data_IF_361773075629
#
_entry.id   IF_361773075629
#
_cell.length_a   1.000
_cell.length_b   1.000
_cell.length_c   1.000
_cell.angle_alpha   90.00
_cell.angle_beta   90.00
_cell.angle_gamma   90.00
#
_symmetry.space_group_name_H-M   'P 1'
#
loop_
_entity.id
_entity.type
_entity.pdbx_description
1 polymer ?
#
# COMPACT_ATOMS: atom_id res chain seq x y z
N UNK A 1 22.88 21.84 -14.36
CA UNK A 1 21.79 20.83 -15.37
C UNK A 1 22.42 19.96 -14.48
N UNK A 2 21.58 18.74 -14.07
CA UNK A 2 21.91 16.95 -14.06
C UNK A 2 22.41 16.69 -12.65
N UNK A 3 22.63 17.70 -11.51
CA UNK A 3 22.90 16.99 -10.23
C UNK A 3 22.10 16.40 -9.64
N UNK A 4 21.01 16.69 -9.83
CA UNK A 4 19.92 15.79 -9.60
C UNK A 4 19.39 14.38 -9.51
N UNK A 5 19.63 13.86 -11.02
CA UNK A 5 20.12 12.96 -11.85
C UNK A 5 21.02 11.77 -11.01
N UNK A 6 22.36 12.65 -10.54
CA UNK A 6 23.67 12.03 -10.19
C UNK A 6 23.96 12.02 -8.95
N UNK A 7 22.90 12.64 -8.29
CA UNK A 7 22.37 12.36 -6.59
C UNK A 7 21.14 10.99 -6.95
N UNK A 8 20.31 10.97 -7.70
CA UNK A 8 19.76 9.92 -7.57
C UNK A 8 20.27 8.59 -8.21
N UNK A 9 21.37 8.80 -9.28
CA UNK A 9 22.21 7.79 -9.42
C UNK A 9 22.77 7.36 -8.67
N UNK A 10 23.31 7.83 -7.83
CA UNK A 10 23.99 7.45 -6.34
C UNK A 10 23.30 7.27 -5.49
N UNK A 11 22.38 7.50 -4.78
CA UNK A 11 21.49 6.55 -4.06
C UNK A 11 20.57 5.40 -4.17
N UNK A 12 20.74 5.54 -5.91
CA UNK A 12 20.35 3.72 -6.31
C UNK A 12 21.33 2.70 -6.25
N UNK A 13 22.77 3.11 -6.52
CA UNK A 13 23.95 2.26 -6.24
C UNK A 13 24.12 1.80 -4.91
N UNK A 14 23.72 2.81 -4.09
CA UNK A 14 24.06 3.05 -2.70
C UNK A 14 23.07 1.91 -1.67
N UNK A 15 22.15 2.18 -2.44
CA UNK A 15 20.52 1.30 -2.02
C UNK A 15 20.98 -0.26 -2.77
N UNK A 16 21.29 -0.35 -3.94
CA UNK A 16 21.84 -1.35 -4.50
C UNK A 16 22.97 -2.39 -3.79
N UNK A 17 24.01 -2.01 -3.63
CA UNK A 17 25.29 -2.16 -2.34
C UNK A 17 25.01 -2.70 -0.87
N UNK A 18 24.07 -1.85 -0.69
CA UNK A 18 23.33 -2.03 0.88
C UNK A 18 22.17 -3.25 0.74
N UNK A 19 22.51 -4.29 -0.55
CA UNK A 19 21.45 -5.16 -0.80
C UNK A 19 19.60 -4.75 -0.35
N UNK A 20 19.62 -3.35 -0.88
CA UNK A 20 17.79 -3.00 -0.53
C UNK A 20 17.00 -3.26 -1.74
N UNK A 21 16.01 -4.28 -2.08
CA UNK A 21 15.61 -4.99 -2.61
C UNK A 21 15.11 -3.61 -3.74
N UNK A 22 13.85 -2.84 -2.74
CA UNK A 22 13.11 -1.78 -3.02
C UNK A 22 13.08 -0.44 -2.06
N UNK A 23 12.78 0.65 -3.23
CA UNK A 23 12.71 1.94 -2.62
C UNK A 23 11.54 2.61 -2.51
N UNK A 24 10.67 3.19 -1.75
CA UNK A 24 9.59 3.53 -1.81
C UNK A 24 9.74 5.28 -1.61
N UNK A 25 8.45 5.94 -1.66
CA UNK A 25 8.72 7.52 -1.46
C UNK A 25 7.31 8.14 -1.59
N UNK A 26 7.23 9.55 -1.27
CA UNK A 26 5.83 10.59 -1.46
C UNK A 26 6.50 11.21 -2.61
N UNK A 27 5.70 11.15 -4.38
CA UNK A 27 6.47 11.95 -4.78
C UNK A 27 5.96 13.44 -4.71
N UNK A 28 7.15 14.31 -4.73
CA UNK A 28 6.77 15.94 -5.17
C UNK A 28 6.75 15.99 -6.24
N UNK A 29 7.27 15.06 -7.49
CA UNK A 29 6.96 15.32 -8.80
C UNK A 29 6.95 13.45 -9.10
N UNK A 30 5.53 13.20 -10.00
CA UNK A 30 5.30 11.81 -10.64
C UNK A 30 6.14 11.91 -11.69
N UNK A 31 5.95 12.72 -12.91
CA UNK A 31 6.83 12.28 -14.00
C UNK A 31 8.06 12.59 -14.15
N UNK A 32 8.54 13.36 -12.94
CA UNK A 32 10.17 13.29 -12.69
C UNK A 32 10.30 12.10 -11.99
N UNK A 33 9.77 11.41 -11.21
CA UNK A 33 10.76 9.76 -10.23
C UNK A 33 10.47 9.15 -11.43
N UNK A 34 9.29 9.22 -12.35
CA UNK A 34 8.61 7.90 -13.51
C UNK A 34 10.16 8.00 -14.30
N UNK A 35 10.65 9.02 -14.50
CA UNK A 35 11.65 8.94 -15.75
C UNK A 35 13.30 8.19 -14.54
N UNK A 36 12.99 8.42 -13.93
CA UNK A 36 14.71 7.77 -12.68
C UNK A 36 13.68 6.22 -12.47
N UNK A 37 12.72 5.47 -12.96
CA UNK A 37 12.10 4.47 -13.38
C UNK A 37 11.45 3.98 -11.87
N UNK A 38 10.88 4.98 -10.69
CA UNK A 38 10.00 4.82 -10.09
C UNK A 38 8.56 4.84 -10.67
N UNK A 39 7.50 4.11 -9.86
CA UNK A 39 5.99 4.14 -10.32
C UNK A 39 4.97 4.60 -9.48
N UNK A 40 3.72 4.59 -9.57
CA UNK A 40 2.89 4.65 -8.74
C UNK A 40 2.39 3.40 -8.25
N UNK A 41 2.57 3.13 -6.87
CA UNK A 41 2.37 1.99 -5.87
C UNK A 41 0.99 1.72 -5.14
N UNK A 42 0.09 2.79 -4.81
CA UNK A 42 -0.88 3.59 -3.75
C UNK A 42 -1.55 4.30 -4.35
N UNK A 43 -2.91 4.63 -3.70
CA UNK A 43 -3.72 5.63 -4.01
C UNK A 43 -4.05 6.13 -2.64
N UNK A 44 -4.89 6.99 -2.15
CA UNK A 44 -5.42 7.51 -1.28
C UNK A 44 -6.49 8.39 -1.97
N UNK A 45 -7.39 7.87 -0.86
CA UNK A 45 -8.98 8.23 -1.30
C UNK A 45 -9.51 8.78 0.28
N UNK A 46 -9.29 10.42 -0.27
CA UNK A 46 -10.36 11.01 0.71
C UNK A 46 -11.31 11.03 0.64
N UNK A 47 -12.35 10.93 1.71
CA UNK A 47 -13.79 11.09 1.75
C UNK A 47 -14.61 11.96 2.48
N UNK A 48 -15.66 12.14 2.39
CA UNK A 48 -16.76 13.31 2.93
C UNK A 48 -17.79 12.25 3.04
N UNK A 49 -18.34 12.51 4.22
CA UNK A 49 -19.71 12.07 4.71
C UNK A 49 -20.65 12.70 6.07
N UNK A 50 -21.75 13.17 5.25
CA UNK A 50 -22.41 14.20 5.80
C UNK A 50 -22.95 13.71 6.74
N UNK A 51 -23.34 14.20 8.18
CA UNK A 51 -24.17 13.70 9.10
C UNK A 51 -25.51 12.87 9.20
N UNK A 52 -26.38 13.48 7.88
CA UNK A 52 -27.57 12.74 7.69
C UNK A 52 -26.78 11.46 6.95
N UNK A 53 -25.94 10.94 6.59
CA UNK A 53 -25.11 9.88 5.72
C UNK A 53 -24.61 8.93 6.50
N UNK A 54 -23.89 9.25 8.12
CA UNK A 54 -23.92 8.49 9.14
C UNK A 54 -24.60 6.96 9.28
N UNK A 55 -23.83 5.82 9.19
CA UNK A 55 -24.01 4.95 9.52
C UNK A 55 -25.10 4.65 10.82
N UNK A 56 -26.30 3.87 10.89
CA UNK A 56 -26.56 4.01 11.71
C UNK A 56 -26.16 2.73 12.95
N UNK A 57 -26.73 3.01 14.24
CA UNK A 57 -25.81 2.63 14.77
C UNK A 57 -25.71 0.67 15.28
N UNK A 58 -25.12 0.31 15.65
CA UNK A 58 -24.95 -1.48 15.17
C UNK A 58 -24.66 -1.90 16.68
N UNK A 59 -25.34 -2.88 16.65
CA UNK A 59 -24.63 -3.78 18.33
C UNK A 59 -23.70 -4.29 18.34
N UNK A 60 -22.66 -3.99 19.15
CA UNK A 60 -21.29 -4.26 19.51
C UNK A 60 -21.38 -4.61 21.39
N UNK A 61 -20.15 -5.91 21.03
CA UNK A 61 -20.18 -6.20 22.40
C UNK A 61 -19.63 -5.20 23.33
N UNK A 62 -18.46 -4.88 22.86
CA UNK A 62 -16.94 -3.68 23.35
C UNK A 62 -17.54 -2.67 23.36
N UNK A 63 -16.59 -1.59 23.52
CA UNK A 63 -16.79 -0.30 23.75
C UNK A 63 -15.61 0.90 23.35
N UNK A 64 -15.65 1.57 22.97
CA UNK A 64 -14.78 2.94 22.48
C UNK A 64 -14.47 3.32 23.84
N UNK A 65 -13.05 4.00 24.04
CA UNK A 65 -12.36 4.48 25.44
C UNK A 65 -11.48 5.79 25.16
N UNK A 66 -11.46 6.53 24.83
CA UNK A 66 -10.25 7.81 24.63
C UNK A 66 -9.05 7.45 25.35
N UNK A 67 -8.05 6.93 24.87
CA UNK A 67 -6.52 7.06 25.31
C UNK A 67 -5.82 8.45 25.19
N UNK A 68 -4.40 8.57 25.95
CA UNK A 68 -3.45 8.93 25.81
C UNK A 68 -3.09 8.67 24.24
N UNK A 69 -2.17 9.92 23.44
CA UNK A 69 -1.36 9.59 21.98
C UNK A 69 -0.23 8.84 22.59
N UNK A 70 0.57 8.58 23.51
CA UNK A 70 1.64 7.94 23.66
C UNK A 70 0.79 6.08 24.14
N UNK A 71 -0.27 6.03 24.10
CA UNK A 71 -1.15 4.55 24.66
C UNK A 71 -0.49 3.27 23.57
N UNK A 72 0.19 2.47 24.75
CA UNK A 72 0.36 1.02 23.58
C UNK A 72 -0.59 0.66 23.16
N UNK A 73 -1.59 0.59 23.27
CA UNK A 73 -3.12 -0.06 23.11
C UNK A 73 -3.21 0.09 21.35
N UNK A 74 -3.29 1.25 20.99
CA UNK A 74 -3.48 1.63 19.72
C UNK A 74 -2.30 1.22 18.66
N UNK A 75 -1.34 1.37 19.43
CA UNK A 75 0.22 1.20 18.94
C UNK A 75 0.58 -0.47 18.92
N UNK A 76 -0.16 -1.45 19.16
CA UNK A 76 -0.10 -2.43 19.33
C UNK A 76 -1.11 -2.82 18.21
N UNK A 77 -1.99 -2.64 18.36
CA UNK A 77 -3.48 -2.72 17.10
C UNK A 77 -2.69 -2.29 15.75
N UNK A 78 -2.10 -0.95 15.65
CA UNK A 78 -1.56 -0.47 14.38
C UNK A 78 -0.62 -1.78 13.95
N UNK A 79 0.71 -2.50 14.89
CA UNK A 79 1.81 -3.24 14.51
C UNK A 79 1.02 -4.48 14.12
N UNK A 80 -0.45 -5.20 14.65
CA UNK A 80 -0.84 -6.65 14.56
C UNK A 80 -1.83 -6.12 13.01
N UNK A 81 -2.21 -4.61 12.70
CA UNK A 81 -2.79 -4.50 11.51
C UNK A 81 -1.84 -4.49 10.05
N UNK A 82 -0.63 -4.14 10.38
CA UNK A 82 0.90 -3.71 9.84
C UNK A 82 1.10 -5.02 8.81
N UNK A 83 1.40 -5.82 10.07
CA UNK A 83 1.89 -7.53 9.79
C UNK A 83 0.61 -8.30 8.88
N UNK A 84 -0.38 -7.60 8.71
CA UNK A 84 -1.29 -8.09 8.36
C UNK A 84 -1.69 -7.77 6.59
N UNK A 85 -0.90 -6.62 6.51
CA UNK A 85 -0.72 -5.37 5.28
C UNK A 85 0.13 -5.77 4.30
N UNK A 86 0.20 -5.69 2.94
CA UNK A 86 0.79 -5.84 1.91
C UNK A 86 1.61 -4.19 2.18
N UNK A 87 2.50 -4.03 2.18
CA UNK A 87 3.33 -2.91 1.98
C UNK A 87 2.79 -1.71 3.24
N UNK A 88 2.33 -1.77 4.41
CA UNK A 88 1.58 -0.99 6.07
C UNK A 88 3.17 -1.35 6.80
N UNK A 89 3.44 0.12 7.01
CA UNK A 89 4.73 0.36 7.72
C UNK A 89 4.58 -0.11 8.68
N UNK A 90 5.35 -1.06 9.79
CA UNK A 90 5.53 -1.22 10.75
C UNK A 90 6.32 -0.28 11.90
N UNK A 91 5.65 0.88 12.24
CA UNK A 91 6.25 2.00 13.15
C UNK A 91 6.79 1.72 14.32
N UNK A 92 8.36 1.73 14.23
CA UNK A 92 9.28 1.92 15.51
C UNK A 92 8.93 3.28 16.04
N UNK A 93 10.25 3.71 17.13
CA UNK A 93 9.43 4.88 18.05
C UNK A 93 9.94 5.93 16.72
N UNK A 94 10.92 5.87 15.83
CA UNK A 94 11.15 7.26 15.38
C UNK A 94 10.09 7.45 13.99
N UNK A 95 9.60 6.22 13.76
CA UNK A 95 8.35 6.20 12.53
C UNK A 95 6.80 7.24 13.58
N UNK A 96 6.84 6.78 14.57
CA UNK A 96 5.49 7.18 15.65
C UNK A 96 5.93 9.06 15.98
N UNK A 97 7.14 9.29 16.20
CA UNK A 97 7.62 10.44 16.27
C UNK A 97 6.86 11.23 14.98
N UNK A 98 7.59 10.66 13.82
CA UNK A 98 7.80 11.51 12.78
C UNK A 98 5.89 11.54 12.17
N UNK A 99 4.94 10.56 12.45
CA UNK A 99 3.44 10.66 12.46
C UNK A 99 2.93 11.98 13.55
N UNK A 100 3.36 12.26 14.26
CA UNK A 100 2.95 13.12 15.05
C UNK A 100 3.40 14.48 14.95
N UNK A 101 4.86 14.42 14.17
CA UNK A 101 5.90 15.42 14.44
C UNK A 101 4.81 17.11 13.83
N UNK A 102 4.04 17.12 12.79
CA UNK A 102 3.14 18.11 12.06
C UNK A 102 1.71 17.98 12.82
N UNK A 103 1.49 17.68 13.40
CA UNK A 103 -0.35 17.24 14.45
C UNK A 103 -0.31 18.59 14.89
N UNK A 104 -1.69 19.06 15.12
CA UNK A 104 -2.62 20.11 16.16
C UNK A 104 -2.28 19.08 17.89
N UNK A 105 -1.81 19.77 18.76
CA UNK A 105 -2.35 19.63 20.11
C UNK A 105 -4.16 19.28 20.38
N UNK A 106 -4.69 19.83 19.47
CA UNK A 106 -5.93 19.14 19.71
C UNK A 106 -6.42 17.68 19.21
N UNK A 107 -5.35 16.59 18.90
CA UNK A 107 -5.57 15.39 18.51
C UNK A 107 -6.10 14.15 19.60
N UNK A 108 -7.16 13.58 19.32
CA UNK A 108 -7.47 12.53 20.26
C UNK A 108 -7.38 11.41 19.68
N UNK A 109 -6.84 10.34 20.40
CA UNK A 109 -7.24 8.81 19.92
C UNK A 109 -8.04 7.84 20.80
N UNK A 110 -8.64 7.44 20.52
CA UNK A 110 -10.00 6.40 20.89
C UNK A 110 -9.72 4.84 20.61
N UNK A 111 -9.93 3.73 21.20
CA UNK A 111 -9.64 2.85 21.46
C UNK A 111 -11.05 1.70 21.66
N UNK A 112 -11.07 0.72 20.38
CA UNK A 112 -12.02 0.13 20.65
C UNK A 112 -11.32 -1.28 21.42
N UNK A 113 -12.32 -1.46 22.58
CA UNK A 113 -12.19 -2.74 23.46
C UNK A 113 -13.33 -3.71 23.63
N UNK A 114 -12.91 -4.70 23.25
CA UNK A 114 -13.93 -6.27 23.58
C UNK A 114 -14.51 -6.05 25.42
N UNK A 115 -15.39 -7.04 25.27
CA UNK A 115 -15.40 -6.94 26.86
C UNK A 115 -14.72 -7.69 27.83
N UNK A 116 -13.50 -8.30 27.08
CA UNK A 116 -12.51 -8.99 28.11
C UNK A 116 -11.14 -7.55 28.15
N UNK A 117 -11.37 -6.21 27.89
CA UNK A 117 -10.68 -5.60 27.41
C UNK A 117 -9.38 -5.47 26.41
N UNK A 118 -9.58 -6.39 25.13
CA UNK A 118 -8.37 -6.32 24.59
C UNK A 118 -8.68 -5.47 23.12
N UNK A 119 -8.14 -4.51 23.03
CA UNK A 119 -8.14 -3.22 21.92
C UNK A 119 -7.97 -4.30 20.51
N UNK A 120 -8.92 -3.83 19.80
CA UNK A 120 -8.92 -4.38 18.16
C UNK A 120 -9.41 -3.18 17.20
N UNK A 121 -9.28 -2.20 17.44
CA UNK A 121 -9.40 -0.96 16.82
C UNK A 121 -9.08 0.26 17.32
N UNK A 122 -8.95 1.46 16.31
CA UNK A 122 -8.27 2.68 17.04
C UNK A 122 -8.99 3.37 16.04
N UNK A 123 -9.38 4.96 16.48
CA UNK A 123 -9.57 6.28 15.78
C UNK A 123 -8.28 7.01 16.02
N UNK A 124 -7.81 7.95 15.25
CA UNK A 124 -6.95 9.24 15.68
C UNK A 124 -8.10 10.45 15.26
N UNK A 125 -7.92 11.52 15.41
CA UNK A 125 -9.40 12.43 14.80
C UNK A 125 -9.16 13.25 15.58
N UNK A 126 -9.37 14.89 15.22
CA UNK A 126 -9.87 15.98 15.42
C UNK A 126 -11.18 16.35 15.48
N UNK A 127 -11.82 17.17 15.95
CA UNK A 127 -13.27 17.97 15.83
C UNK A 127 -12.25 19.73 15.40
N UNK A 128 -12.77 20.30 14.23
CA UNK A 128 -12.85 21.45 13.91
C UNK A 128 -13.60 22.06 13.07
N UNK A 129 -14.31 23.40 13.10
CA UNK A 129 -15.27 23.91 11.91
C UNK A 129 -16.43 22.92 11.74
N UNK A 130 -16.72 22.05 13.09
CA UNK A 130 -18.20 21.25 12.14
C UNK A 130 -17.73 20.12 11.91
N UNK A 131 -16.48 19.95 11.68
CA UNK A 131 -15.85 18.56 11.31
C UNK A 131 -15.52 17.61 12.08
N UNK A 132 -15.67 16.22 11.74
CA UNK A 132 -14.84 15.39 12.48
C UNK A 132 -13.83 14.71 11.56
N UNK A 133 -12.49 15.12 11.23
CA UNK A 133 -11.62 14.56 10.82
C UNK A 133 -10.76 13.33 11.49
N UNK A 134 -10.92 12.31 10.71
CA UNK A 134 -10.30 11.27 11.07
C UNK A 134 -8.98 11.43 10.12
N UNK A 135 -7.67 11.20 11.11
CA UNK A 135 -6.71 11.45 10.32
C UNK A 135 -5.99 9.82 10.59
N UNK A 136 -6.34 8.63 11.07
CA UNK A 136 -6.08 7.39 11.27
C UNK A 136 -7.48 6.88 11.55
N UNK A 137 -7.65 5.39 10.91
CA UNK A 137 -8.91 4.24 11.45
C UNK A 137 -7.95 3.30 10.96
N UNK A 138 -8.10 2.21 11.97
CA UNK A 138 -7.44 1.30 11.87
C UNK A 138 -8.25 0.16 12.55
N UNK A 139 -8.83 -0.97 12.18
CA UNK A 139 -9.35 -2.26 12.88
C UNK A 139 -9.13 -3.10 12.21
N UNK A 140 -8.79 -4.57 13.34
CA UNK A 140 -8.46 -5.95 13.11
C UNK A 140 -9.37 -6.58 12.76
N UNK A 141 -10.85 -6.43 13.06
CA UNK A 141 -11.86 -7.30 12.94
C UNK A 141 -13.59 -6.39 12.46
N UNK A 142 -14.42 -7.05 12.07
CA UNK A 142 -15.55 -6.32 11.67
C UNK A 142 -16.26 -5.50 12.94
N UNK A 143 -16.36 -5.86 14.06
CA UNK A 143 -17.06 -5.81 15.03
C UNK A 143 -16.33 -4.77 15.65
N UNK A 144 -14.98 -4.33 15.65
CA UNK A 144 -13.95 -3.15 15.74
C UNK A 144 -14.34 -2.04 14.94
N UNK A 145 -14.87 -2.12 13.86
CA UNK A 145 -15.21 -0.60 12.47
C UNK A 145 -16.29 -0.49 13.27
N UNK A 146 -17.47 -1.39 13.37
CA UNK A 146 -18.66 -0.93 13.72
C UNK A 146 -18.53 0.08 15.17
N UNK A 147 -17.91 -0.29 16.03
CA UNK A 147 -17.69 0.07 17.24
C UNK A 147 -16.94 1.59 17.14
N UNK A 148 -16.28 1.56 16.45
CA UNK A 148 -15.32 2.78 16.14
C UNK A 148 -16.41 3.66 15.10
N UNK A 149 -17.33 3.20 14.50
CA UNK A 149 -18.40 4.21 13.49
C UNK A 149 -19.40 4.35 14.32
N UNK A 150 -19.96 3.75 15.17
CA UNK A 150 -21.07 4.28 16.36
C UNK A 150 -20.40 5.48 17.00
N UNK A 151 -19.16 5.36 17.88
CA UNK A 151 -18.34 6.19 18.39
C UNK A 151 -18.30 7.22 17.58
N UNK A 152 -18.15 8.03 16.42
CA UNK A 152 -18.24 8.82 15.14
C UNK A 152 -19.33 9.28 15.36
N UNK A 153 -20.26 8.51 14.94
CA UNK A 153 -21.70 8.57 14.99
C UNK A 153 -22.32 9.08 16.23
N UNK A 154 -21.38 8.94 17.44
CA UNK A 154 -22.58 9.72 18.68
C UNK A 154 -21.84 11.33 18.37
N UNK A 155 -21.32 11.87 17.90
CA UNK A 155 -20.89 13.02 17.71
C UNK A 155 -21.87 13.77 16.75
N UNK A 156 -22.97 13.03 16.25
CA UNK A 156 -23.76 13.56 14.74
C UNK A 156 -24.15 15.06 15.11
N UNK A 157 -24.79 15.96 16.62
CA UNK A 157 -25.43 16.79 16.72
C UNK A 157 -24.08 17.98 17.40
N UNK A 158 -22.68 17.78 16.87
CA UNK A 158 -21.47 18.30 17.50
C UNK A 158 -20.98 18.97 15.76
N UNK A 159 -21.21 18.05 14.53
CA UNK A 159 -20.46 17.76 13.27
C UNK A 159 -21.74 17.75 12.46
N UNK A 160 -20.98 18.34 11.07
CA UNK A 160 -22.01 18.74 9.98
C UNK A 160 -21.69 17.98 8.84
N UNK A 161 -20.21 17.05 9.27
CA UNK A 161 -19.42 16.09 8.11
C UNK A 161 -18.37 15.27 8.70
N UNK A 162 -17.83 14.39 8.44
CA UNK A 162 -17.13 13.48 8.95
C UNK A 162 -16.02 13.37 7.45
N UNK A 163 -14.89 13.79 7.66
CA UNK A 163 -13.42 13.77 6.47
C UNK A 163 -12.53 12.93 7.09
N UNK A 164 -11.95 11.89 5.98
CA UNK A 164 -10.53 10.99 6.29
C UNK A 164 -10.16 10.37 5.04
N UNK A 165 -9.28 10.07 5.56
CA UNK A 165 -8.21 9.30 4.26
C UNK A 165 -8.64 7.54 4.16
N UNK A 166 -8.48 6.95 3.33
CA UNK A 166 -8.65 5.23 3.09
C UNK A 166 -7.96 5.25 1.80
N UNK A 167 -6.55 4.05 2.70
CA UNK A 167 -5.51 3.76 1.51
C UNK A 167 -5.70 2.30 1.71
N UNK A 168 -6.58 1.53 1.72
CA UNK A 168 -7.24 0.03 1.16
C UNK A 168 -6.98 0.31 -0.49
N UNK A 169 -6.99 0.81 -0.98
CA UNK A 169 -7.30 1.11 -2.60
C UNK A 169 -9.14 0.78 -3.11
N UNK A 170 -9.94 0.66 -2.26
CA UNK A 170 -11.10 0.62 -2.10
C UNK A 170 -12.47 1.22 -1.93
N UNK A 171 -13.13 1.81 -2.54
CA UNK A 171 -13.96 3.07 -1.93
C UNK A 171 -15.11 2.08 -0.94
N UNK A 172 -15.35 3.97 -0.42
CA UNK A 172 -16.35 3.12 0.92
C UNK A 172 -17.78 3.81 0.97
N UNK A 173 -17.97 4.50 -0.39
CA UNK A 173 -19.18 4.23 -0.96
C UNK A 173 -20.46 3.21 -0.56
N UNK A 174 -19.93 2.18 -0.83
CA UNK A 174 -20.82 0.35 -0.67
C UNK A 174 -20.70 0.44 0.94
N UNK A 175 -20.23 0.96 1.94
CA UNK A 175 -20.76 0.91 3.32
C UNK A 175 -21.69 1.67 3.95
N UNK A 176 -22.25 2.71 3.44
CA UNK A 176 -23.34 3.22 3.98
C UNK A 176 -24.18 2.83 2.97
N UNK A 177 -25.48 2.88 4.08
CA UNK A 177 -26.58 3.00 3.61
C UNK A 177 -27.39 3.94 2.32
N UNK A 178 -26.89 5.29 2.64
CA UNK A 178 -26.84 6.45 1.43
C UNK A 178 -25.24 6.06 1.48
N UNK A 179 -24.98 5.90 0.03
CA UNK A 179 -23.93 5.38 -0.97
C UNK A 179 -23.47 7.15 -1.69
N UNK A 180 -24.54 7.76 -1.58
CA UNK A 180 -24.06 9.25 -2.39
C UNK A 180 -22.53 9.93 -1.53
N UNK A 181 -21.76 9.93 -0.86
CA UNK A 181 -20.77 10.38 -0.35
C UNK A 181 -19.76 10.57 -1.26
N UNK A 182 -18.77 11.67 -0.68
CA UNK A 182 -17.74 12.22 -1.66
C UNK A 182 -16.93 11.50 -1.72
N UNK A 183 -16.18 10.74 -2.21
CA UNK A 183 -15.09 10.46 -2.49
C UNK A 183 -13.71 10.99 -3.72
N UNK A 184 -12.67 11.12 -3.23
CA UNK A 184 -11.47 11.34 -4.24
C UNK A 184 -10.42 10.82 -4.42
N UNK A 185 -9.76 10.19 -5.31
CA UNK A 185 -8.84 9.28 -5.48
C UNK A 185 -7.67 10.21 -5.93
N UNK A 186 -6.53 9.91 -5.43
CA UNK A 186 -5.53 10.63 -5.76
C UNK A 186 -3.79 9.43 -5.49
N UNK A 187 -3.46 10.01 -6.50
CA UNK A 187 -1.82 8.92 -6.15
C UNK A 187 -1.11 9.21 -4.93
N UNK A 188 -0.72 8.21 -4.99
CA UNK A 188 -0.12 8.82 -2.94
C UNK A 188 1.62 7.85 -2.82
N UNK A 189 1.79 6.79 -3.25
CA UNK A 189 3.29 6.58 -2.88
C UNK A 189 4.03 5.64 -4.32
N UNK A 190 4.71 6.66 -4.38
CA UNK A 190 5.57 5.54 -5.64
C UNK A 190 6.94 4.41 -5.10
N UNK A 191 7.07 3.48 -5.89
CA UNK A 191 8.15 2.80 -5.97
C UNK A 191 8.97 2.23 -6.74
N UNK A 192 9.76 1.78 -6.21
CA UNK A 192 11.43 1.51 -7.49
C UNK A 192 11.49 0.11 -6.94
N UNK A 193 11.61 -1.35 -7.83
CA UNK A 193 12.40 -2.19 -8.02
C UNK A 193 14.37 -1.35 -7.47
N UNK A 194 15.01 -1.65 -6.66
CA UNK A 194 16.09 -1.58 -7.27
C UNK A 194 16.92 -2.60 -7.36
N UNK A 195 16.80 -3.78 -7.05
CA UNK A 195 17.47 -5.08 -7.22
C UNK A 195 16.42 -6.22 -7.93
N UNK A 196 16.58 -6.14 -9.03
CA UNK A 196 15.20 -7.42 -9.87
C UNK A 196 15.58 -8.72 -9.75
N UNK A 197 16.46 -9.33 -9.49
CA UNK A 197 17.14 -10.69 -9.21
C UNK A 197 16.75 -10.31 -8.01
N UNK A 198 16.65 -9.76 -7.00
CA UNK A 198 16.67 -10.45 -5.75
C UNK A 198 15.15 -10.53 -5.31
N UNK A 199 14.42 -9.37 -5.67
CA UNK A 199 13.10 -8.99 -5.47
C UNK A 199 11.80 -10.16 -6.40
N UNK A 200 12.07 -10.52 -7.58
CA UNK A 200 11.85 -11.77 -7.86
C UNK A 200 12.32 -12.95 -7.42
N UNK A 201 13.57 -13.02 -6.79
CA UNK A 201 13.71 -14.36 -6.35
C UNK A 201 12.86 -14.75 -4.99
N UNK A 202 12.53 -13.40 -4.35
CA UNK A 202 12.26 -13.58 -2.86
C UNK A 202 10.24 -13.16 -3.06
N UNK A 203 10.26 -12.66 -4.07
CA UNK A 203 9.16 -12.17 -4.32
C UNK A 203 8.06 -14.13 -3.68
N UNK A 204 6.82 -13.09 -2.67
CA UNK A 204 5.99 -14.05 -2.34
C UNK A 204 4.72 -14.53 -3.53
N UNK A 205 5.22 -15.69 -4.07
CA UNK A 205 4.32 -16.01 -5.64
C UNK A 205 3.14 -16.22 -4.88
N UNK A 206 1.65 -16.20 -5.25
CA UNK A 206 0.52 -17.12 -4.83
C UNK A 206 1.00 -18.48 -5.34
N UNK A 207 1.42 -18.84 -6.34
CA UNK A 207 1.17 -20.47 -6.62
C UNK A 207 2.74 -20.64 -7.00
N UNK A 208 3.41 -21.49 -6.57
CA UNK A 208 4.60 -21.93 -7.68
C UNK A 208 5.05 -23.38 -8.05
N UNK A 209 4.58 -23.29 -9.64
CA UNK A 209 4.43 -24.63 -10.20
C UNK A 209 5.42 -25.16 -10.69
N UNK A 210 5.57 -25.98 -10.06
CA UNK A 210 7.11 -27.31 -10.24
C UNK A 210 7.00 -27.39 -12.11
N UNK A 211 8.05 -27.18 -13.02
CA UNK A 211 8.49 -27.50 -14.30
C UNK A 211 8.12 -26.41 -15.22
N UNK A 212 7.63 -25.39 -14.23
CA UNK A 212 7.15 -24.02 -15.86
C UNK A 212 8.54 -23.00 -14.81
N UNK A 213 8.72 -22.11 -15.92
CA UNK A 213 9.67 -20.73 -15.92
C UNK A 213 8.63 -19.50 -16.87
N UNK A 214 9.59 -18.74 -16.07
CA UNK A 214 9.25 -17.37 -16.76
C UNK A 214 10.17 -16.21 -17.53
N UNK A 215 10.61 -16.05 -18.42
CA UNK A 215 11.30 -15.08 -18.61
C UNK A 215 10.99 -13.71 -18.62
N UNK A 216 11.14 -13.00 -17.52
CA UNK A 216 11.49 -11.46 -17.54
C UNK A 216 12.55 -10.68 -18.36
N UNK A 217 12.01 -10.09 -19.57
CA UNK A 217 13.40 -8.73 -20.30
C UNK A 217 12.72 -7.87 -19.66
N UNK A 218 13.82 -6.99 -18.45
CA UNK A 218 13.44 -6.18 -17.96
C UNK A 218 14.11 -4.98 -18.67
N UNK A 219 13.60 -3.41 -18.59
CA UNK A 219 14.62 -2.45 -19.36
C UNK A 219 14.74 -1.52 -18.03
N UNK A 220 15.95 -1.25 -17.80
CA UNK A 220 15.89 -0.29 -16.95
C UNK A 220 17.26 0.82 -17.26
N UNK A 221 16.62 1.92 -17.43
CA UNK A 221 17.50 2.69 -18.02
C UNK A 221 18.72 3.90 -17.02
N UNK A 222 18.12 3.59 -15.90
CA UNK A 222 18.91 3.97 -15.07
C UNK A 222 19.74 3.26 -14.02
N UNK A 223 19.48 2.26 -13.94
CA UNK A 223 20.16 1.06 -13.28
C UNK A 223 20.19 -0.10 -13.98
N UNK A 224 21.83 0.18 -15.04
CA UNK A 224 22.20 -0.92 -15.67
C UNK A 224 22.33 -2.02 -15.23
N UNK A 225 22.53 -2.37 -13.87
CA UNK A 225 22.67 -3.87 -13.44
C UNK A 225 21.36 -4.47 -13.48
N UNK A 226 19.85 -4.02 -13.61
CA UNK A 226 18.82 -4.05 -13.75
C UNK A 226 18.47 -4.50 -14.97
N UNK A 227 19.20 -3.93 -16.27
CA UNK A 227 19.21 -4.31 -17.55
C UNK A 227 18.99 -5.63 -17.73
N UNK A 228 17.93 -6.36 -18.80
CA UNK A 228 18.67 -7.77 -18.79
C UNK A 228 17.65 -8.64 -19.07
N UNK A 229 17.73 -9.68 -19.02
CA UNK A 229 17.02 -11.22 -19.33
C UNK A 229 17.15 -11.98 -18.01
N UNK A 230 16.13 -12.04 -17.22
CA UNK A 230 15.74 -12.89 -15.89
C UNK A 230 15.01 -14.37 -16.01
N UNK A 231 15.44 -15.45 -15.51
CA UNK A 231 14.80 -16.77 -15.52
C UNK A 231 14.08 -17.01 -14.04
N UNK A 232 13.03 -17.00 -13.98
CA UNK A 232 12.14 -17.34 -12.93
C UNK A 232 11.68 -18.79 -12.58
N UNK A 233 11.85 -19.56 -11.84
CA UNK A 233 12.06 -20.73 -11.71
C UNK A 233 11.10 -21.36 -10.59
N UNK A 234 10.50 -22.90 -9.95
CA UNK A 234 10.30 -23.38 -9.00
C UNK A 234 10.77 -24.40 -9.39
N UNK A 235 11.34 -24.69 -8.13
CA UNK A 235 11.50 -26.41 -7.85
C UNK A 235 11.62 -26.47 -5.88
N UNK A 236 11.05 -27.48 -5.83
CA UNK A 236 10.48 -27.99 -4.10
C UNK A 236 10.09 -26.86 -3.27
N UNK A 237 9.02 -26.30 -3.84
CA UNK A 237 8.58 -25.08 -3.17
C UNK A 237 9.64 -23.97 -3.03
N UNK A 238 10.85 -23.93 -3.52
CA UNK A 238 11.82 -22.54 -3.56
C UNK A 238 11.73 -21.92 -4.93
N UNK A 239 11.70 -20.64 -5.28
CA UNK A 239 12.37 -19.53 -6.08
C UNK A 239 13.35 -19.43 -6.93
N UNK A 240 13.41 -19.61 -7.51
CA UNK A 240 14.99 -19.12 -8.34
C UNK A 240 15.17 -18.57 -9.59
N UNK A 241 15.32 -17.60 -9.19
CA UNK A 241 16.06 -16.25 -10.46
C UNK A 241 17.78 -16.30 -10.48
N UNK A 242 17.70 -16.40 -11.72
CA UNK A 242 18.44 -16.12 -12.78
C UNK A 242 19.17 -15.20 -13.67
N UNK A 243 20.11 -14.50 -14.00
CA UNK A 243 20.30 -13.72 -14.88
C UNK A 243 20.70 -14.20 -16.16
N UNK A 244 20.17 -14.57 -17.47
CA UNK A 244 20.29 -15.34 -18.74
C UNK A 244 20.52 -14.19 -19.98
N UNK A 245 21.60 -14.63 -20.69
CA UNK A 245 21.75 -14.23 -21.85
C UNK A 245 20.74 -14.51 -22.89
N UNK A 246 20.27 -13.95 -23.79
CA UNK A 246 18.62 -13.96 -24.48
C UNK A 246 19.07 -15.31 -25.46
N UNK A 247 18.22 -16.29 -25.11
CA UNK A 247 18.71 -17.40 -26.02
C UNK A 247 17.67 -18.40 -26.02
N UNK A 248 16.55 -17.92 -27.27
CA UNK A 248 15.47 -18.51 -27.10
C UNK A 248 14.58 -18.94 -26.23
N UNK A 249 13.88 -18.54 -25.41
CA UNK A 249 13.11 -18.64 -24.35
C UNK A 249 11.47 -18.47 -24.85
N UNK A 250 11.11 -19.80 -24.30
CA UNK A 250 9.34 -19.39 -24.39
C UNK A 250 9.19 -18.68 -22.75
N UNK A 251 7.79 -18.28 -22.87
CA UNK A 251 7.20 -17.34 -22.15
C UNK A 251 8.16 -15.75 -21.66
N UNK A 252 8.39 -14.85 -22.20
CA UNK A 252 8.61 -13.92 -22.10
C UNK A 252 7.60 -12.85 -22.44
N UNK A 253 8.60 -12.26 -20.89
CA UNK A 253 7.29 -11.14 -20.79
C UNK A 253 7.96 -10.01 -20.70
N UNK A 254 7.97 -8.97 -21.55
CA UNK A 254 9.43 -7.72 -22.18
C UNK A 254 8.34 -6.77 -21.22
N UNK A 255 9.18 -5.92 -20.12
CA UNK A 255 8.81 -4.58 -19.74
C UNK A 255 9.54 -3.57 -19.16
N UNK A 256 9.30 -2.56 -18.85
CA UNK A 256 10.51 -1.78 -17.95
C UNK A 256 9.99 -1.80 -16.67
N UNK A 257 11.02 -1.56 -15.80
CA UNK A 257 11.25 -1.54 -14.15
C UNK A 257 10.02 -0.76 -13.67
N UNK A 258 9.56 0.09 -13.93
CA UNK A 258 8.06 0.58 -13.45
C UNK A 258 7.16 0.15 -13.74
N UNK A 259 6.47 -0.85 -14.97
CA UNK A 259 5.46 -1.45 -15.13
C UNK A 259 6.01 -2.44 -14.56
N UNK A 260 7.45 -3.40 -13.95
CA UNK A 260 7.14 -4.47 -13.42
C UNK A 260 6.90 -4.29 -11.61
N UNK A 261 7.33 -2.90 -11.34
CA UNK A 261 7.22 -2.49 -9.81
C UNK A 261 5.86 -2.53 -9.72
N UNK A 262 5.21 -1.73 -10.70
CA UNK A 262 3.39 -1.12 -10.59
C UNK A 262 2.50 -2.93 -10.43
N UNK A 263 2.99 -3.67 -11.24
CA UNK A 263 2.48 -5.29 -10.98
C UNK A 263 2.78 -6.32 -10.02
N UNK A 264 4.11 -6.17 -9.08
CA UNK A 264 4.09 -6.91 -8.69
C UNK A 264 3.78 -6.17 -7.36
N UNK A 265 4.11 -4.85 -7.03
CA UNK A 265 3.54 -4.57 -6.30
C UNK A 265 1.78 -4.71 -5.88
N UNK A 266 1.51 -5.55 -6.93
CA UNK A 266 -0.36 -5.54 -6.89
C UNK A 266 -0.77 -4.09 -7.23
N UNK A 267 -0.27 -2.81 -7.61
CA UNK A 267 -1.21 -1.94 -7.70
C UNK A 267 -2.02 -1.89 -9.39
N UNK A 268 -1.67 -2.51 -10.15
CA UNK A 268 -2.01 -2.54 -11.65
C UNK A 268 -2.04 -4.28 -11.74
N UNK A 269 -3.19 -4.68 -11.97
CA UNK A 269 -2.99 -6.00 -12.81
C UNK A 269 -2.31 -6.43 -13.77
N UNK A 270 -1.81 -7.78 -14.61
CA UNK A 270 -1.11 -8.25 -15.61
C UNK A 270 -1.87 -7.77 -16.72
N UNK A 271 -3.55 -8.40 -16.92
CA UNK A 271 -4.15 -8.14 -17.97
C UNK A 271 -4.49 -6.60 -18.24
N UNK A 272 -4.63 -5.70 -17.09
CA UNK A 272 -4.56 -4.47 -17.45
C UNK A 272 -3.60 -3.68 -18.32
N UNK A 273 -2.12 -4.24 -17.30
CA UNK A 273 -0.82 -3.78 -18.05
C UNK A 273 -0.45 -4.32 -19.69
N UNK A 274 -1.39 -5.39 -19.71
CA UNK A 274 -1.07 -5.82 -21.27
C UNK A 274 -2.08 -4.95 -22.38
N UNK A 275 -3.49 -4.94 -21.73
CA UNK A 275 -4.68 -4.08 -22.17
C UNK A 275 -3.84 -2.54 -22.81
N UNK A 276 -3.05 -2.39 -21.90
CA UNK A 276 -2.46 -0.62 -21.73
C UNK A 276 -0.75 -0.44 -22.83
N UNK A 277 -0.60 -1.76 -23.34
CA UNK A 277 0.53 -2.08 -24.08
C UNK A 277 1.72 -1.61 -23.13
N UNK A 278 2.09 -2.09 -21.96
CA UNK A 278 2.95 -1.95 -20.57
C UNK A 278 3.63 -2.87 -20.45
N UNK A 279 2.96 -3.95 -21.05
CA UNK A 279 3.66 -5.41 -20.89
C UNK A 279 3.69 -6.35 -22.59
N UNK A 280 4.59 -6.56 -22.98
CA UNK A 280 4.69 -7.40 -24.15
C UNK A 280 4.80 -8.71 -24.25
N UNK A 281 3.37 -9.72 -24.14
CA UNK A 281 3.65 -11.54 -23.72
C UNK A 281 3.13 -12.09 -24.61
N UNK A 282 2.93 -13.14 -24.83
CA UNK A 282 1.85 -13.93 -25.19
C UNK A 282 0.27 -13.78 -24.59
N UNK A 283 -0.83 -14.29 -24.61
CA UNK A 283 -2.16 -13.96 -23.90
C UNK A 283 -1.61 -15.02 -22.96
N UNK A 284 -1.73 -16.63 -23.38
CA UNK A 284 -1.52 -17.28 -22.48
C UNK A 284 -0.60 -17.17 -20.87
N UNK A 285 -0.09 -16.24 -21.22
CA UNK A 285 0.97 -15.80 -19.90
C UNK A 285 0.05 -14.59 -19.31
N UNK A 286 -0.28 -13.93 -19.85
CA UNK A 286 -1.52 -13.15 -18.77
C UNK A 286 -2.32 -14.37 -17.70
N UNK A 287 -2.66 -15.23 -18.04
CA UNK A 287 -3.60 -16.70 -17.34
C UNK A 287 -2.26 -16.76 -16.15
N UNK A 288 -1.17 -16.94 -16.32
CA UNK A 288 -0.10 -17.68 -15.79
C UNK A 288 0.43 -16.31 -14.39
N UNK A 289 0.82 -15.10 -14.99
CA UNK A 289 0.76 -13.70 -14.51
C UNK A 289 -0.24 -13.54 -13.28
N UNK A 290 -1.38 -13.51 -13.67
CA UNK A 290 -3.14 -13.43 -13.02
C UNK A 290 -3.02 -14.38 -11.64
N UNK A 291 -2.44 -15.29 -12.02
CA UNK A 291 -2.66 -16.91 -11.27
C UNK A 291 -0.93 -16.71 -9.87
N UNK A 292 0.03 -16.26 -10.30
CA UNK A 292 1.33 -15.92 -9.49
C UNK A 292 1.32 -14.85 -8.78
N UNK A 293 0.54 -13.50 -9.53
CA UNK A 293 0.97 -12.03 -8.75
C UNK A 293 -0.59 -12.08 -7.26
N UNK A 294 -0.26 -12.33 -6.43
CA UNK A 294 -1.42 -11.53 -5.05
C UNK A 294 -2.01 -10.59 -5.78
N UNK A 295 -3.54 -10.93 -5.37
CA UNK A 295 -4.43 -9.69 -5.62
C UNK A 295 -4.17 -8.50 -4.92
N UNK A 296 -3.55 -8.99 -4.00
CA UNK A 296 -3.61 -7.68 -2.70
C UNK A 296 -2.92 -6.44 -2.94
N UNK A 297 -3.38 -5.51 -2.80
CA UNK A 297 -2.98 -4.16 -3.07
C UNK A 297 -2.22 -3.44 -1.66
N UNK A 298 -0.98 -2.77 -2.22
CA UNK A 298 -0.40 -2.05 -1.04
C UNK A 298 -1.39 -0.81 -0.15
N UNK A 299 -1.28 -1.26 1.37
CA UNK A 299 -1.72 -0.33 2.12
C UNK A 299 -0.58 0.44 2.59
N UNK A 300 -0.17 1.63 2.43
CA UNK A 300 0.27 3.04 2.85
C UNK A 300 -0.83 4.08 3.59
N UNK A 301 -0.26 4.16 4.80
CA UNK A 301 -0.79 5.14 5.45
C UNK A 301 0.15 6.40 5.56
N UNK A 302 1.31 6.16 6.22
CA UNK A 302 2.10 6.81 6.17
C UNK A 302 2.95 7.68 5.62
N UNK A 303 3.95 8.66 5.53
CA UNK A 303 4.34 10.15 5.00
C UNK A 303 5.96 10.12 4.98
N UNK A 304 6.34 10.01 4.29
CA UNK A 304 8.08 9.60 4.39
C UNK A 304 8.86 10.20 2.74
#
# INVERSE_FOLDING_TARGET
RGLIHSLMSHALDYMHKQEMPISFLYPYSIPFYRKMGWEIVSDKLSFTVRDTQLPKPRPVSGMVERVSLDSEDYHNVHSYFALQRHGCLIRDNLSWEEYWRWDNDDMIAAVYYTKEHKPLGYVVYYIANDIFHIKEMVYLNIEANYGLWNYITAHFSMIDQVQGDNYSGEPMAYLFEDSEITEKISPYIMARIVNVRDFLEYYPYQIQPEDFKIHFKVHDKMAGWNEGDYMVSWHDGETFCEQVEDNQSINVVELDVNTLTAMLMGYKRPSYLYEHEKIRTEYYMLVWLERLIPVEKPYFSDYF
#
